data_IF_426438175206
#
_entry.id   IF_426438175206
#
_cell.length_a   1.000
_cell.length_b   1.000
_cell.length_c   1.000
_cell.angle_alpha   90.00
_cell.angle_beta   90.00
_cell.angle_gamma   90.00
#
_symmetry.space_group_name_H-M   'P 1'
#
loop_
_entity.id
_entity.type
_entity.pdbx_description
1 polymer ?
#
# COMPACT_ATOMS: atom_id res chain seq x y z
N UNK A 1 -1.61 -22.88 -24.64
CA UNK A 1 -2.46 -21.04 -24.95
C UNK A 1 -1.90 -20.10 -23.80
N UNK A 2 -0.73 -19.79 -24.31
CA UNK A 2 0.03 -18.50 -22.52
C UNK A 2 -1.07 -17.53 -22.85
N UNK A 3 -1.69 -17.52 -21.29
CA UNK A 3 -2.38 -15.97 -21.45
C UNK A 3 -1.32 -14.92 -21.05
N UNK A 4 -0.88 -14.26 -22.14
CA UNK A 4 -0.25 -13.21 -21.73
C UNK A 4 -0.71 -11.68 -21.02
N UNK A 5 -1.51 -11.54 -19.84
CA UNK A 5 -2.22 -10.30 -19.17
C UNK A 5 -1.23 -9.29 -19.38
N UNK A 6 -1.55 -8.99 -20.29
CA UNK A 6 -0.79 -7.60 -20.32
C UNK A 6 -1.49 -6.33 -19.28
N UNK A 7 -0.47 -6.55 -17.84
CA UNK A 7 -1.00 -5.49 -16.87
C UNK A 7 -0.21 -4.68 -17.21
N UNK A 8 -0.26 -3.05 -16.94
CA UNK A 8 0.30 -1.88 -17.30
C UNK A 8 0.95 -1.60 -15.73
N UNK A 9 1.34 -2.17 -15.13
CA UNK A 9 2.25 -1.99 -14.27
C UNK A 9 3.40 -1.06 -14.80
N UNK A 10 4.09 -0.52 -15.17
CA UNK A 10 5.29 0.45 -15.49
C UNK A 10 6.33 -0.53 -15.51
N UNK A 11 6.26 -1.85 -15.41
CA UNK A 11 7.81 -2.58 -15.09
C UNK A 11 8.48 -2.15 -16.56
N UNK A 12 10.07 -1.90 -16.21
CA UNK A 12 11.26 -1.87 -17.29
C UNK A 12 10.74 -3.23 -18.25
N UNK A 13 10.62 -2.77 -19.40
CA UNK A 13 10.76 -3.86 -20.58
C UNK A 13 11.69 -4.85 -20.22
N UNK A 14 12.57 -4.46 -19.75
CA UNK A 14 13.87 -5.67 -19.72
C UNK A 14 12.93 -6.94 -17.93
N UNK A 15 12.16 -6.52 -17.82
CA UNK A 15 11.31 -8.02 -16.64
C UNK A 15 9.52 -8.33 -17.30
N UNK A 16 9.26 -8.31 -18.26
CA UNK A 16 7.83 -8.70 -18.26
C UNK A 16 7.46 -10.16 -17.55
N UNK A 17 8.23 -10.95 -16.91
CA UNK A 17 7.76 -11.52 -16.61
C UNK A 17 7.32 -11.49 -14.58
N UNK A 18 7.60 -10.32 -14.17
CA UNK A 18 7.36 -9.54 -12.62
C UNK A 18 6.11 -9.75 -12.75
N UNK A 19 5.32 -9.17 -13.57
CA UNK A 19 3.71 -8.63 -13.36
C UNK A 19 3.20 -9.72 -13.18
N UNK A 20 3.36 -10.94 -13.80
CA UNK A 20 2.68 -12.28 -14.06
C UNK A 20 3.46 -12.59 -12.63
N UNK A 21 4.23 -13.02 -12.20
CA UNK A 21 4.67 -13.58 -11.03
C UNK A 21 3.88 -12.97 -9.80
N UNK A 22 3.80 -11.73 -9.42
CA UNK A 22 3.23 -11.08 -8.59
C UNK A 22 1.41 -11.13 -8.91
N UNK A 23 1.11 -11.56 -9.59
CA UNK A 23 -0.24 -11.63 -10.15
C UNK A 23 -0.17 -13.08 -9.45
N UNK A 24 0.01 -14.07 -9.67
CA UNK A 24 0.17 -15.76 -9.38
C UNK A 24 0.29 -15.54 -7.53
N UNK A 25 0.94 -14.71 -6.62
CA UNK A 25 1.72 -14.50 -5.89
C UNK A 25 -0.03 -13.92 -4.90
N UNK A 26 0.02 -13.21 -5.87
CA UNK A 26 -1.88 -12.68 -4.58
C UNK A 26 -3.10 -14.01 -5.17
N UNK A 27 -2.78 -15.05 -6.00
CA UNK A 27 -4.24 -15.62 -5.97
C UNK A 27 -3.23 -17.02 -4.87
N UNK A 28 -2.29 -16.87 -5.19
CA UNK A 28 -1.76 -18.04 -3.92
C UNK A 28 -1.76 -17.63 -2.84
N UNK A 29 -1.91 -16.35 -2.32
CA UNK A 29 -2.47 -15.78 -0.56
C UNK A 29 -3.93 -16.02 -0.41
N UNK A 30 -5.03 -15.50 -1.94
CA UNK A 30 -6.32 -15.91 -1.54
C UNK A 30 -6.51 -17.00 -1.56
N UNK A 31 -5.99 -17.83 -1.75
CA UNK A 31 -6.54 -19.47 -1.39
C UNK A 31 -6.10 -20.22 -0.64
N UNK A 32 -4.62 -19.51 -0.17
CA UNK A 32 -4.04 -19.91 1.56
C UNK A 32 -5.22 -19.46 2.28
N UNK A 33 -5.32 -18.39 2.16
CA UNK A 33 -6.51 -17.59 2.83
C UNK A 33 -7.59 -18.07 3.16
N UNK A 34 -8.29 -18.60 2.13
CA UNK A 34 -9.50 -19.35 2.04
C UNK A 34 -9.56 -20.86 2.45
N UNK A 35 -8.24 -21.66 2.58
CA UNK A 35 -8.22 -22.92 3.34
C UNK A 35 -7.57 -22.75 4.51
N UNK A 36 -6.70 -21.26 4.85
CA UNK A 36 -6.69 -21.39 6.60
C UNK A 36 -7.80 -20.75 7.30
N UNK A 37 -9.19 -20.25 6.40
CA UNK A 37 -10.65 -20.06 7.31
C UNK A 37 -11.38 -21.28 7.28
N UNK A 38 -11.06 -22.11 6.03
CA UNK A 38 -11.46 -23.52 6.12
C UNK A 38 -11.32 -24.54 7.36
N UNK A 39 -10.17 -24.53 7.76
CA UNK A 39 -9.35 -25.24 8.71
C UNK A 39 -9.15 -24.79 9.72
N UNK A 40 -9.61 -23.25 10.18
CA UNK A 40 -9.78 -22.63 11.36
C UNK A 40 -11.18 -22.70 12.06
N UNK A 41 -12.22 -22.83 10.85
CA UNK A 41 -13.33 -22.94 11.53
C UNK A 41 -13.85 -23.94 12.37
N UNK A 42 -13.43 -25.52 11.71
CA UNK A 42 -13.48 -26.58 12.67
C UNK A 42 -13.13 -26.74 13.96
N UNK A 43 -11.97 -26.00 14.12
CA UNK A 43 -11.18 -25.69 15.41
C UNK A 43 -12.10 -24.74 16.33
N UNK A 44 -12.95 -23.33 15.82
CA UNK A 44 -13.33 -22.61 16.33
C UNK A 44 -14.80 -23.24 17.01
N UNK A 45 -15.65 -24.03 16.17
CA UNK A 45 -16.77 -24.58 16.25
C UNK A 45 -16.46 -25.39 17.30
N UNK A 46 -15.62 -26.69 17.18
CA UNK A 46 -15.08 -27.97 18.47
C UNK A 46 -15.40 -26.99 19.81
N UNK A 47 -14.37 -26.07 19.73
CA UNK A 47 -13.86 -25.39 21.29
C UNK A 47 -15.28 -24.40 21.45
N UNK A 48 -15.97 -24.08 20.64
CA UNK A 48 -17.16 -23.02 21.44
C UNK A 48 -18.55 -24.56 21.69
N UNK A 49 -18.47 -25.61 20.84
CA UNK A 49 -19.34 -26.83 21.58
C UNK A 49 -18.74 -27.11 22.83
N UNK A 50 -18.13 -27.31 23.19
CA UNK A 50 -17.49 -27.83 24.36
C UNK A 50 -16.72 -27.47 25.32
N UNK A 51 -16.30 -26.02 25.49
CA UNK A 51 -15.90 -25.00 26.65
C UNK A 51 -16.98 -23.33 26.34
N UNK A 52 -17.92 -23.56 25.59
CA UNK A 52 -18.46 -22.29 25.29
C UNK A 52 -18.19 -21.42 24.72
N UNK A 53 -16.53 -21.08 23.92
CA UNK A 53 -16.27 -20.52 23.53
C UNK A 53 -14.86 -20.68 22.97
N UNK A 54 -14.18 -19.89 21.92
CA UNK A 54 -12.74 -20.34 21.47
C UNK A 54 -11.31 -19.43 22.26
N UNK A 55 -10.41 -20.18 22.07
CA UNK A 55 -9.24 -19.64 22.53
C UNK A 55 -8.90 -18.36 21.30
N UNK A 56 -8.10 -17.56 22.18
CA UNK A 56 -8.14 -16.49 21.63
C UNK A 56 -6.96 -16.43 20.33
N UNK A 57 -5.54 -17.43 19.92
CA UNK A 57 -5.44 -18.06 19.10
C UNK A 57 -6.27 -17.77 18.04
N UNK A 58 -6.98 -19.19 17.54
CA UNK A 58 -7.56 -18.86 16.88
C UNK A 58 -8.57 -17.85 16.35
N UNK A 59 -8.98 -17.52 17.32
CA UNK A 59 -10.04 -16.18 17.09
C UNK A 59 -8.92 -15.26 16.35
N UNK A 60 -8.08 -14.80 17.30
CA UNK A 60 -7.44 -13.64 16.71
C UNK A 60 -6.86 -14.13 14.77
N UNK A 61 -6.35 -15.31 14.92
CA UNK A 61 -6.22 -15.85 13.27
C UNK A 61 -7.71 -15.58 12.35
N UNK A 62 -8.53 -16.26 12.78
CA UNK A 62 -10.11 -16.12 12.01
C UNK A 62 -10.30 -14.18 11.77
N UNK A 63 -10.12 -13.43 12.65
CA UNK A 63 -10.01 -12.10 12.74
C UNK A 63 -8.96 -11.46 11.48
N UNK A 64 -7.90 -11.73 11.64
CA UNK A 64 -6.82 -11.66 10.12
C UNK A 64 -6.80 -12.05 8.65
N UNK A 65 -7.86 -13.39 9.14
CA UNK A 65 -8.27 -13.80 7.57
C UNK A 65 -9.32 -13.18 7.32
N UNK A 66 -10.52 -12.69 7.93
CA UNK A 66 -11.53 -11.87 7.09
C UNK A 66 -11.00 -10.25 6.84
N UNK A 67 -9.82 -9.50 7.67
CA UNK A 67 -9.43 -8.18 7.19
C UNK A 67 -8.66 -8.42 6.10
N UNK A 68 -7.78 -9.41 6.05
CA UNK A 68 -6.63 -9.51 4.66
C UNK A 68 -7.38 -10.40 3.54
N UNK A 69 -8.86 -11.23 4.11
CA UNK A 69 -9.13 -11.91 2.37
C UNK A 69 -9.39 -10.86 0.90
N UNK A 70 -9.89 -9.50 1.37
CA UNK A 70 -10.13 -8.55 0.79
C UNK A 70 -8.77 -7.66 -0.09
N UNK A 71 -7.79 -7.94 0.36
CA UNK A 71 -6.86 -7.16 0.28
C UNK A 71 -5.59 -7.81 -0.97
N UNK A 72 -5.80 -8.84 -1.36
CA UNK A 72 -5.04 -10.09 -2.51
C UNK A 72 -5.96 -9.42 -4.05
N UNK A 73 -7.11 -9.74 -4.03
CA UNK A 73 -8.43 -9.19 -5.17
C UNK A 73 -8.57 -8.12 -5.16
N UNK A 74 -8.36 -6.82 -3.77
CA UNK A 74 -8.04 -5.51 -3.94
C UNK A 74 -7.28 -5.12 -5.07
N UNK A 75 -6.06 -5.28 -5.25
CA UNK A 75 -4.52 -5.70 -5.46
C UNK A 75 -4.35 -5.82 -6.69
N UNK A 76 -5.22 -7.00 -6.99
CA UNK A 76 -5.54 -7.23 -8.41
C UNK A 76 -6.38 -6.20 -9.42
N UNK A 77 -7.55 -6.05 -8.43
CA UNK A 77 -8.52 -5.51 -9.17
C UNK A 77 -8.62 -3.69 -9.36
N UNK A 78 -7.57 -3.34 -7.99
CA UNK A 78 -7.84 -1.99 -8.57
C UNK A 78 -6.86 -1.52 -10.05
N UNK A 79 -6.07 -2.29 -9.85
CA UNK A 79 -4.70 -1.46 -11.17
C UNK A 79 -5.22 -2.45 -12.39
N UNK A 80 -6.23 -3.50 -12.85
CA UNK A 80 -6.51 -3.83 -13.54
C UNK A 80 -8.13 -2.66 -13.80
N UNK A 81 -8.93 -2.69 -12.93
CA UNK A 81 -10.39 -1.39 -13.22
C UNK A 81 -9.61 -0.33 -13.72
N UNK A 82 -8.36 0.07 -12.71
CA UNK A 82 -7.84 1.66 -13.76
C UNK A 82 -7.75 1.59 -15.01
N UNK A 83 -6.94 0.86 -15.39
CA UNK A 83 -6.77 0.54 -16.65
C UNK A 83 -8.04 0.52 -17.63
N UNK A 84 -8.95 -0.78 -17.63
CA UNK A 84 -10.08 -0.90 -18.36
C UNK A 84 -10.83 -0.15 -18.50
N UNK A 85 -10.89 0.48 -17.38
CA UNK A 85 -12.17 1.05 -17.37
C UNK A 85 -12.46 2.70 -17.03
N UNK A 86 -11.00 2.83 -16.73
CA UNK A 86 -10.65 4.47 -16.08
C UNK A 86 -11.32 4.69 -15.14
N UNK A 87 -12.31 4.21 -13.94
CA UNK A 87 -13.07 4.01 -13.05
C UNK A 87 -11.91 3.98 -11.87
N UNK A 88 -12.35 4.25 -10.53
CA UNK A 88 -11.19 4.17 -9.00
C UNK A 88 -10.41 5.24 -9.73
N UNK A 89 -10.14 6.16 -10.39
CA UNK A 89 -8.99 7.00 -10.75
C UNK A 89 -8.29 7.45 -9.31
N UNK A 90 -8.48 7.77 -8.46
CA UNK A 90 -8.48 8.13 -6.88
C UNK A 90 -7.29 6.42 -6.10
N UNK A 91 -8.56 5.69 -5.86
CA UNK A 91 -7.94 4.20 -5.69
C UNK A 91 -6.88 3.43 -6.89
N UNK A 92 -6.82 3.15 -7.89
CA UNK A 92 -6.33 3.15 -8.73
C UNK A 92 -4.80 3.61 -8.98
N UNK A 93 -5.14 4.64 -8.91
CA UNK A 93 -3.52 5.52 -8.50
C UNK A 93 -2.85 5.21 -7.15
N UNK A 94 -3.60 4.95 -6.02
CA UNK A 94 -2.91 4.61 -4.93
C UNK A 94 -2.66 3.39 -4.95
N UNK A 95 -3.52 2.51 -5.59
CA UNK A 95 -2.67 0.92 -5.50
C UNK A 95 -1.62 0.95 -6.31
N UNK A 96 -1.48 1.89 -7.62
CA UNK A 96 -0.10 1.88 -8.64
C UNK A 96 1.09 2.24 -7.76
N UNK A 97 1.24 2.57 -6.75
CA UNK A 97 2.36 3.59 -6.13
C UNK A 97 2.82 2.45 -5.83
N UNK A 98 4.08 1.89 -5.64
CA UNK A 98 4.80 0.80 -5.51
C UNK A 98 5.23 1.17 -4.18
N UNK A 99 5.19 2.43 -3.29
CA UNK A 99 5.95 2.63 -2.07
C UNK A 99 4.42 2.48 -1.10
N UNK A 100 3.04 2.47 -1.66
CA UNK A 100 1.79 2.14 -1.18
C UNK A 100 1.50 0.44 -0.94
N UNK A 101 2.19 -0.20 -2.11
CA UNK A 101 1.85 -1.10 -2.28
C UNK A 101 2.80 -2.14 -0.98
N UNK A 102 4.04 -1.56 -1.05
CA UNK A 102 4.94 -2.16 0.09
C UNK A 102 4.78 -1.72 1.44
N UNK A 103 4.11 -0.69 2.07
CA UNK A 103 3.66 -0.82 3.28
C UNK A 103 2.68 -1.45 3.64
N UNK A 104 1.51 -1.68 2.24
CA UNK A 104 0.21 -2.36 2.57
C UNK A 104 0.29 -4.22 2.71
N UNK A 105 1.79 -4.51 1.87
CA UNK A 105 2.17 -5.94 1.68
C UNK A 105 3.04 -6.61 3.14
N UNK A 106 3.77 -5.43 3.35
CA UNK A 106 4.45 -5.21 4.88
C UNK A 106 3.64 -5.46 5.64
N UNK A 107 2.56 -4.75 5.96
CA UNK A 107 1.39 -4.98 6.86
C UNK A 107 0.95 -5.60 7.07
N UNK A 108 0.48 -6.59 5.87
CA UNK A 108 -0.59 -7.89 6.12
C UNK A 108 0.92 -8.87 6.43
N UNK A 109 2.16 -9.35 5.86
CA UNK A 109 2.89 -10.33 6.20
C UNK A 109 2.88 -10.42 8.06
N UNK A 110 3.20 -8.92 8.61
CA UNK A 110 3.17 -8.81 9.82
C UNK A 110 2.17 -9.28 10.66
N UNK A 111 1.11 -8.92 9.93
CA UNK A 111 -0.43 -9.20 11.11
C UNK A 111 -0.56 -11.06 10.66
N UNK A 112 -0.15 -11.94 9.58
CA UNK A 112 0.17 -13.32 9.34
C UNK A 112 1.15 -13.41 9.99
N UNK A 113 2.49 -13.35 10.42
CA UNK A 113 3.35 -13.83 11.31
C UNK A 113 2.50 -13.44 12.50
N UNK A 114 1.77 -12.79 13.09
CA UNK A 114 1.36 -12.69 14.48
C UNK A 114 0.04 -13.65 14.25
N UNK A 115 -0.08 -14.15 13.19
CA UNK A 115 -1.26 -15.13 13.42
C UNK A 115 -1.06 -16.62 13.05
N UNK A 116 0.45 -16.45 12.93
CA UNK A 116 1.24 -17.95 12.32
C UNK A 116 1.95 -18.16 13.87
N UNK A 117 2.12 -17.47 14.78
CA UNK A 117 2.86 -17.32 15.69
C UNK A 117 1.38 -17.66 16.69
N UNK A 118 0.45 -17.17 16.47
CA UNK A 118 -0.74 -17.41 18.05
C UNK A 118 -1.34 -18.79 17.61
N UNK A 119 -1.19 -19.19 16.64
CA UNK A 119 -1.59 -20.80 16.12
C UNK A 119 -1.06 -21.60 16.47
N UNK A 120 0.39 -21.48 16.49
CA UNK A 120 1.55 -22.05 16.62
C UNK A 120 1.38 -22.17 17.69
N UNK A 121 1.51 -21.23 19.16
CA UNK A 121 1.35 -21.52 20.30
C UNK A 121 0.22 -22.29 20.99
N UNK A 122 -0.68 -22.12 20.00
CA UNK A 122 -2.11 -22.73 20.27
C UNK A 122 -1.87 -23.96 20.16
N UNK A 123 -1.07 -24.30 19.13
CA UNK A 123 -1.69 -26.19 18.76
C UNK A 123 -0.30 -26.72 19.53
N UNK A 124 0.52 -26.02 19.89
CA UNK A 124 2.04 -26.75 20.38
C UNK A 124 1.75 -26.90 21.98
N UNK A 125 1.15 -26.63 22.58
CA UNK A 125 0.52 -26.26 23.80
C UNK A 125 -0.31 -27.59 24.26
N UNK A 126 0.21 -28.26 24.89
CA UNK A 126 -0.39 -29.90 25.31
C UNK A 126 -1.57 -29.62 26.22
N UNK A 127 -1.97 -28.50 27.13
CA UNK A 127 -2.91 -28.32 27.92
C UNK A 127 -4.21 -28.07 26.48
N UNK A 128 -3.98 -26.99 25.78
CA UNK A 128 -4.87 -27.11 24.47
C UNK A 128 -5.39 -29.13 23.87
N UNK A 129 -4.60 -29.12 23.76
CA UNK A 129 -4.81 -30.75 22.84
C UNK A 129 -4.94 -32.27 24.05
N UNK A 130 -5.12 -31.95 25.30
CA UNK A 130 -5.42 -32.88 26.42
C UNK A 130 -6.76 -32.94 26.50
N UNK A 131 -6.82 -34.43 26.63
CA UNK A 131 -8.84 -34.57 26.28
C UNK A 131 -8.96 -34.31 28.30
N UNK A 132 -10.11 -34.02 28.34
CA UNK A 132 -11.06 -33.87 29.33
C UNK A 132 -11.55 -35.25 29.85
N UNK A 133 -11.32 -35.98 30.54
CA UNK A 133 -12.10 -36.85 31.11
C UNK A 133 -13.52 -37.31 31.48
N UNK A 134 -13.95 -36.24 32.09
CA UNK A 134 -15.28 -36.27 32.40
C UNK A 134 -16.34 -35.65 30.92
N UNK A 135 -15.30 -34.87 30.38
CA UNK A 135 -16.06 -34.59 28.73
C UNK A 135 -16.07 -35.95 27.52
N UNK A 136 -15.24 -36.80 27.93
CA UNK A 136 -14.91 -38.21 27.49
C UNK A 136 -16.25 -38.49 27.61
N UNK A 137 -16.26 -39.31 29.17
CA UNK A 137 -17.69 -40.01 30.00
C UNK A 137 -19.09 -39.47 29.19
N UNK A 138 -18.89 -37.71 28.81
CA UNK A 138 -20.54 -37.31 28.72
C UNK A 138 -20.79 -37.39 27.23
N UNK A 139 -19.61 -37.34 25.86
CA UNK A 139 -19.45 -37.36 24.88
C UNK A 139 -18.88 -38.28 24.08
N UNK A 140 -19.06 -39.58 23.94
CA UNK A 140 -18.59 -40.33 23.10
C UNK A 140 -17.76 -39.78 21.65
N UNK A 141 -18.22 -38.84 20.96
CA UNK A 141 -17.39 -37.98 20.07
C UNK A 141 -16.40 -37.22 20.06
N UNK A 142 -16.47 -36.75 21.78
CA UNK A 142 -15.57 -35.77 21.94
C UNK A 142 -14.27 -36.28 21.66
N UNK A 143 -13.33 -37.28 22.22
CA UNK A 143 -12.45 -37.69 21.69
C UNK A 143 -11.82 -37.92 20.42
N UNK A 144 -12.68 -38.07 19.29
CA UNK A 144 -12.52 -37.84 18.44
C UNK A 144 -12.47 -36.92 17.69
N UNK A 145 -13.17 -35.84 18.01
CA UNK A 145 -13.40 -34.69 17.62
C UNK A 145 -12.70 -33.57 18.43
N UNK A 146 -11.98 -33.65 19.88
CA UNK A 146 -10.89 -33.21 19.90
C UNK A 146 -9.45 -33.45 19.26
N UNK A 147 -8.99 -34.86 18.85
CA UNK A 147 -8.42 -35.23 18.33
C UNK A 147 -7.99 -34.77 16.71
N UNK A 148 -9.24 -34.25 16.34
CA UNK A 148 -9.15 -33.77 14.77
C UNK A 148 -9.55 -32.11 14.94
N UNK A 149 -9.66 -31.81 16.30
CA UNK A 149 -9.19 -30.12 16.48
C UNK A 149 -7.63 -29.77 16.20
N UNK A 150 -6.90 -31.01 17.42
CA UNK A 150 -5.68 -30.64 17.97
C UNK A 150 -4.95 -30.76 16.34
N UNK A 151 -5.31 -31.28 15.44
CA UNK A 151 -4.67 -31.78 13.93
C UNK A 151 -5.13 -30.76 13.13
N UNK A 152 -6.34 -30.06 13.31
CA UNK A 152 -6.61 -28.93 12.40
C UNK A 152 -6.13 -27.57 12.83
N UNK A 153 -5.22 -27.48 14.25
CA UNK A 153 -4.80 -26.14 15.04
C UNK A 153 -3.67 -26.49 14.19
N UNK A 154 -2.93 -27.69 14.04
CA UNK A 154 -1.37 -27.87 13.36
C UNK A 154 -1.25 -27.46 12.24
N UNK A 155 -2.11 -28.09 11.30
CA UNK A 155 -2.21 -27.91 10.17
C UNK A 155 -2.65 -26.28 9.62
N UNK A 156 -3.51 -26.19 10.50
CA UNK A 156 -3.96 -24.08 10.71
C UNK A 156 -2.56 -23.55 10.64
N UNK A 157 -1.69 -23.70 11.72
CA UNK A 157 -0.33 -23.10 11.89
C UNK A 157 0.46 -23.10 10.49
N UNK A 158 0.35 -24.32 9.83
CA UNK A 158 1.38 -24.18 8.82
C UNK A 158 1.15 -23.21 7.89
N UNK A 159 -0.83 -24.02 7.29
CA UNK A 159 -1.10 -23.12 6.60
C UNK A 159 -0.75 -20.94 6.61
N UNK A 160 -0.98 -20.68 8.02
CA UNK A 160 -0.27 -19.73 8.62
C UNK A 160 1.18 -18.71 8.09
N UNK A 161 2.20 -19.84 8.10
CA UNK A 161 3.23 -19.88 8.02
C UNK A 161 3.56 -19.60 6.40
N UNK A 162 2.93 -20.54 5.55
CA UNK A 162 3.27 -20.27 4.22
C UNK A 162 2.26 -19.34 3.81
N UNK A 163 1.23 -18.88 4.18
CA UNK A 163 0.53 -17.40 3.79
C UNK A 163 1.76 -16.04 4.15
N UNK A 164 1.97 -16.78 5.72
CA UNK A 164 3.39 -15.60 5.80
C UNK A 164 4.41 -15.02 4.79
N UNK A 165 4.90 -16.59 4.46
CA UNK A 165 6.15 -16.80 3.66
C UNK A 165 5.79 -15.90 1.90
N UNK A 166 4.34 -16.14 1.56
CA UNK A 166 3.28 -15.86 0.41
C UNK A 166 3.74 -14.36 0.38
N UNK A 167 3.29 -13.60 1.68
CA UNK A 167 3.03 -12.25 2.07
C UNK A 167 4.42 -11.69 1.98
N UNK A 168 5.71 -12.01 2.44
CA UNK A 168 7.44 -11.86 2.42
C UNK A 168 7.60 -11.84 0.91
N UNK A 169 7.28 -13.01 -0.09
CA UNK A 169 7.94 -12.88 -0.99
C UNK A 169 7.21 -11.85 -2.11
N UNK A 170 5.50 -11.09 -1.76
CA UNK A 170 5.46 -10.32 -2.77
C UNK A 170 6.05 -8.98 -1.69
N UNK A 171 6.40 -8.59 -0.93
CA UNK A 171 7.42 -8.05 -0.42
C UNK A 171 8.44 -7.82 -1.22
N UNK A 172 9.09 -8.70 -0.99
CA UNK A 172 10.71 -8.95 -1.81
C UNK A 172 10.26 -8.52 -2.98
N UNK A 173 9.44 -8.85 -3.91
CA UNK A 173 9.46 -8.48 -5.38
C UNK A 173 8.70 -7.36 -5.24
N UNK A 174 8.22 -6.54 -4.35
CA UNK A 174 7.86 -5.34 -4.44
C UNK A 174 8.84 -4.36 -4.10
N UNK A 175 9.93 -4.37 -3.36
CA UNK A 175 11.08 -3.94 -2.88
C UNK A 175 11.42 -4.10 -4.45
N UNK A 176 12.08 -5.06 -4.83
CA UNK A 176 12.90 -5.05 -6.51
C UNK A 176 12.34 -4.00 -7.55
N UNK A 177 10.47 -3.94 -7.45
CA UNK A 177 10.31 -2.78 -8.27
C UNK A 177 10.57 -1.47 -7.70
N UNK A 178 10.48 -1.24 -6.53
CA UNK A 178 10.29 0.15 -5.94
C UNK A 178 12.18 0.34 -6.17
N UNK A 179 12.97 -0.73 -6.22
CA UNK A 179 14.46 -0.66 -6.50
C UNK A 179 15.03 -0.11 -7.74
N UNK A 180 14.37 -0.64 -8.94
CA UNK A 180 14.92 -0.70 -10.07
C UNK A 180 14.47 0.84 -10.75
N UNK A 181 12.88 0.93 -10.13
CA UNK A 181 12.26 2.20 -10.57
C UNK A 181 13.15 3.72 -10.05
N UNK A 182 13.95 3.47 -8.73
CA UNK A 182 14.61 4.27 -8.06
C UNK A 182 16.17 4.00 -9.34
N UNK A 183 16.85 3.04 -9.30
CA UNK A 183 17.90 3.06 -10.32
C UNK A 183 17.83 4.04 -11.90
N UNK A 184 16.29 3.39 -12.61
CA UNK A 184 16.33 4.15 -13.72
C UNK A 184 15.86 5.30 -13.63
N UNK A 185 15.36 6.47 -12.83
CA UNK A 185 14.89 7.61 -12.25
C UNK A 185 16.68 8.37 -12.58
N UNK A 186 17.53 7.60 -11.84
CA UNK A 186 18.94 8.44 -11.05
C UNK A 186 19.21 8.42 -12.61
N UNK A 187 19.19 6.91 -13.82
CA UNK A 187 19.94 6.89 -15.16
C UNK A 187 19.45 7.63 -15.92
N UNK A 188 18.22 8.11 -15.47
CA UNK A 188 17.64 9.05 -16.57
C UNK A 188 17.90 10.84 -16.45
N UNK A 189 18.06 11.17 -14.80
CA UNK A 189 18.76 11.93 -14.61
C UNK A 189 20.09 12.17 -14.98
N UNK A 190 20.64 11.12 -15.06
CA UNK A 190 22.25 11.35 -15.55
C UNK A 190 22.36 11.62 -16.61
N UNK A 191 21.63 10.64 -17.54
CA UNK A 191 21.56 11.23 -18.93
C UNK A 191 21.02 12.52 -19.35
N UNK A 192 20.31 12.71 -18.81
CA UNK A 192 19.52 14.70 -18.90
C UNK A 192 20.82 15.58 -18.35
N UNK A 193 21.29 15.46 -17.74
CA UNK A 193 22.58 15.93 -17.51
C UNK A 193 23.83 16.38 -17.83
N UNK A 194 23.89 15.17 -19.17
CA UNK A 194 24.94 14.84 -19.72
C UNK A 194 24.30 15.25 -21.39
N UNK A 195 23.08 14.99 -21.81
CA UNK A 195 22.93 15.92 -23.36
C UNK A 195 22.43 17.35 -22.78
N UNK A 196 22.36 17.74 -21.32
CA UNK A 196 22.74 19.07 -21.49
C UNK A 196 24.21 20.08 -21.71
N UNK A 197 25.36 19.21 -20.86
CA UNK A 197 26.32 19.26 -21.00
C UNK A 197 26.80 19.31 -22.95
N UNK A 198 26.51 18.34 -22.95
CA UNK A 198 26.69 18.41 -24.99
C UNK A 198 26.55 19.38 -25.00
N UNK A 199 25.38 19.98 -25.13
CA UNK A 199 24.20 21.50 -25.77
C UNK A 199 25.55 22.23 -25.53
N UNK A 200 26.01 22.43 -24.08
CA UNK A 200 27.03 23.78 -23.66
C UNK A 200 28.42 23.73 -24.66
N UNK A 201 28.19 22.58 -24.89
CA UNK A 201 29.81 22.66 -25.49
C UNK A 201 29.99 22.39 -27.51
N UNK A 202 28.64 22.36 -27.64
CA UNK A 202 28.17 22.01 -29.15
C UNK A 202 27.88 23.31 -29.71
N UNK A 203 27.65 24.95 -29.00
CA UNK A 203 27.33 26.00 -29.14
C UNK A 203 28.90 26.57 -30.07
N UNK A 204 28.90 26.76 -31.51
CA UNK A 204 30.30 27.63 -31.99
C UNK A 204 30.43 29.07 -31.32
N UNK A 205 31.90 28.96 -30.61
CA UNK A 205 32.02 30.14 -30.50
C UNK A 205 31.33 31.92 -31.06
N UNK A 206 30.10 31.76 -30.04
CA UNK A 206 29.47 33.12 -30.39
C UNK A 206 30.29 33.86 -31.21
N UNK A 207 30.90 34.43 -32.27
CA UNK A 207 31.47 36.28 -32.38
C UNK A 207 31.77 37.35 -31.92
N UNK A 208 32.09 37.29 -31.28
CA UNK A 208 31.56 38.48 -30.25
C UNK A 208 31.66 40.09 -31.14
N UNK A 209 31.61 39.55 -32.01
CA UNK A 209 31.15 40.96 -33.58
C UNK A 209 30.29 41.42 -34.02
N UNK A 210 28.87 40.45 -33.06
CA UNK A 210 27.54 40.87 -33.42
C UNK A 210 26.72 41.05 -32.30
N UNK A 211 26.91 41.93 -32.01
CA UNK A 211 26.11 43.07 -30.94
C UNK A 211 24.92 43.15 -31.69
N UNK A 212 23.65 42.79 -31.51
CA UNK A 212 22.59 42.91 -32.50
C UNK A 212 22.12 44.86 -31.12
N UNK A 213 21.79 45.62 -31.97
CA UNK A 213 21.50 46.63 -31.24
C UNK A 213 20.25 47.10 -30.48
N UNK A 214 20.48 47.30 -29.67
CA UNK A 214 19.33 47.34 -28.74
C UNK A 214 18.07 48.32 -29.66
N UNK A 215 16.63 47.59 -29.05
CA UNK A 215 15.53 48.16 -29.01
C UNK A 215 14.88 47.78 -27.28
N UNK A 216 15.45 48.88 -26.55
CA UNK A 216 14.14 48.97 -25.40
C UNK A 216 13.54 48.28 -24.65
N UNK A 217 13.69 47.81 -23.23
CA UNK A 217 13.36 48.32 -22.02
C UNK A 217 11.89 48.56 -21.62
N UNK A 218 11.45 47.06 -21.55
CA UNK A 218 9.83 47.64 -20.60
C UNK A 218 10.30 46.56 -19.14
N UNK A 219 10.71 47.42 -18.38
CA UNK A 219 10.75 47.28 -16.72
C UNK A 219 9.55 46.79 -16.56
N UNK A 220 9.48 45.52 -15.36
CA UNK A 220 8.30 45.00 -15.02
C UNK A 220 8.69 43.43 -14.58
N UNK A 221 9.67 43.44 -13.38
CA UNK A 221 9.92 42.03 -12.66
C UNK A 221 8.78 42.12 -11.64
N UNK A 222 8.11 40.57 -11.31
CA UNK A 222 7.84 40.31 -10.01
C UNK A 222 8.20 38.48 -10.34
N UNK A 223 9.05 37.67 -9.46
CA UNK A 223 8.77 36.52 -9.85
C UNK A 223 8.46 35.73 -9.26
N UNK A 224 8.31 34.35 -9.35
CA UNK A 224 7.66 33.14 -9.01
C UNK A 224 8.19 32.02 -9.19
N UNK A 225 8.91 31.27 -7.94
CA UNK A 225 9.66 30.06 -8.33
C UNK A 225 8.22 28.75 -8.36
N UNK A 226 7.80 28.89 -9.73
CA UNK A 226 7.21 27.29 -10.28
C UNK A 226 7.94 26.32 -10.78
N UNK A 227 8.22 25.36 -10.02
CA UNK A 227 9.16 23.91 -11.27
C UNK A 227 7.65 23.27 -11.45
N UNK A 228 7.29 24.14 -13.05
CA UNK A 228 6.10 23.47 -13.87
C UNK A 228 7.41 22.57 -14.68
N UNK A 229 7.04 20.90 -15.14
CA UNK A 229 7.20 20.76 -16.12
C UNK A 229 7.48 21.47 -17.28
N UNK A 230 8.58 21.80 -17.82
CA UNK A 230 9.00 22.34 -18.91
C UNK A 230 8.66 20.87 -19.46
N UNK A 231 8.09 21.01 -20.46
CA UNK A 231 7.60 20.28 -21.99
C UNK A 231 8.57 20.87 -22.82
N UNK A 232 9.64 19.93 -23.22
CA UNK A 232 10.39 20.75 -24.61
C UNK A 232 10.01 21.22 -25.29
N UNK A 233 10.12 22.42 -25.28
CA UNK A 233 9.28 23.31 -26.40
C UNK A 233 10.14 23.61 -27.74
N UNK A 234 10.99 22.47 -27.88
CA UNK A 234 11.91 22.45 -28.92
C UNK A 234 11.86 20.69 -29.44
N UNK A 235 10.83 20.53 -30.18
CA UNK A 235 10.79 19.16 -30.98
C UNK A 235 10.70 19.81 -32.46
N UNK A 236 11.14 19.70 -33.76
CA UNK A 236 10.72 20.47 -34.54
C UNK A 236 9.44 19.88 -35.46
N UNK A 237 8.69 20.83 -35.60
CA UNK A 237 7.37 20.18 -36.17
C UNK A 237 7.46 19.43 -37.72
N UNK A 238 7.41 18.25 -37.59
CA UNK A 238 6.84 17.54 -39.04
C UNK A 238 6.35 18.49 -40.33
N UNK A 239 7.20 18.56 -41.19
CA UNK A 239 6.34 20.15 -42.23
C UNK A 239 5.84 18.72 -42.87
N UNK A 240 4.22 19.34 -42.69
CA UNK A 240 2.67 18.88 -43.35
C UNK A 240 2.99 19.94 -44.90
N UNK A 241 3.60 19.51 -45.73
CA UNK A 241 3.16 20.13 -47.02
C UNK A 241 1.48 19.99 -47.23
N UNK A 242 0.78 20.66 -46.62
CA UNK A 242 -0.76 20.40 -47.14
C UNK A 242 -0.86 21.59 -48.09
N UNK A 243 -1.10 21.72 -49.57
CA UNK A 243 -1.43 22.42 -50.62
C UNK A 243 -2.75 22.87 -50.50
N UNK A 244 -3.32 24.12 -50.28
CA UNK A 244 -4.63 23.94 -49.98
C UNK A 244 -4.90 24.20 -51.57
N UNK A 245 -6.95 24.27 -51.66
CA UNK A 245 -7.25 24.95 -52.55
C UNK A 245 -8.31 26.25 -51.59
N UNK A 246 -7.99 27.25 -52.51
CA UNK A 246 -8.66 28.11 -52.29
C UNK A 246 -9.99 27.84 -52.37
N UNK A 247 -11.06 28.93 -51.44
CA UNK A 247 -12.37 29.14 -51.48
C UNK A 247 -12.48 30.44 -50.67
N UNK A 248 -13.26 31.23 -51.34
CA UNK A 248 -13.39 32.41 -51.21
C UNK A 248 -14.34 33.20 -49.91
N UNK A 249 -14.48 34.51 -49.78
CA UNK A 249 -14.20 35.51 -49.24
C UNK A 249 -15.52 35.63 -47.83
N UNK A 250 -15.85 35.60 -46.66
CA UNK A 250 -16.82 36.22 -45.84
C UNK A 250 -15.93 36.82 -44.71
N UNK A 251 -16.17 37.94 -44.45
CA UNK A 251 -15.39 38.77 -42.76
C UNK A 251 -16.01 37.84 -41.61
N UNK A 252 -14.95 37.46 -40.91
CA UNK A 252 -15.09 36.69 -39.63
C UNK A 252 -15.67 37.91 -38.56
N UNK A 253 -16.90 37.74 -37.94
CA UNK A 253 -17.12 38.72 -36.56
C UNK A 253 -16.01 38.34 -35.79
N UNK A 254 -15.61 39.91 -35.29
CA UNK A 254 -14.43 39.74 -34.12
C UNK A 254 -15.42 38.82 -33.54
N UNK A 255 -14.03 37.65 -32.35
CA UNK A 255 -13.86 37.46 -31.14
C UNK A 255 -14.23 38.36 -30.54
N UNK A 256 -15.26 38.59 -29.25
CA UNK A 256 -14.87 39.14 -28.43
C UNK A 256 -14.04 38.70 -27.57
N UNK A 257 -12.57 39.45 -27.22
CA UNK A 257 -11.48 39.20 -26.43
C UNK A 257 -12.23 39.26 -24.75
N UNK A 258 -12.76 38.50 -23.99
CA UNK A 258 -13.10 38.61 -22.90
C UNK A 258 -11.82 38.40 -22.36
N UNK A 259 -11.18 38.87 -21.74
CA UNK A 259 -10.78 39.10 -20.57
C UNK A 259 -11.12 38.85 -19.43
N UNK A 260 -10.34 37.69 -18.81
CA UNK A 260 -11.04 37.16 -17.72
C UNK A 260 -10.34 38.36 -16.59
N UNK A 261 -11.68 38.86 -15.63
CA UNK A 261 -10.87 39.65 -14.41
C UNK A 261 -10.13 39.06 -14.10
N UNK A 262 -8.92 39.98 -13.73
CA UNK A 262 -7.38 39.47 -13.59
C UNK A 262 -8.13 39.99 -11.61
N UNK A 263 -8.23 39.22 -10.90
CA UNK A 263 -8.70 39.22 -9.40
C UNK A 263 -7.20 39.07 -9.25
N UNK A 264 -6.81 40.52 -8.46
CA UNK A 264 -5.77 40.57 -7.93
C UNK A 264 -5.35 39.51 -6.91
N UNK A 265 -4.29 38.95 -7.16
CA UNK A 265 -3.90 38.05 -5.82
C UNK A 265 -3.21 39.08 -5.25
N UNK A 266 -3.45 39.52 -3.96
CA UNK A 266 -3.21 40.02 -2.70
C UNK A 266 -2.13 39.00 -2.22
N UNK A 267 -0.82 39.36 -2.93
CA UNK A 267 0.21 38.47 -1.82
C UNK A 267 -0.02 38.29 -0.82
N UNK A 268 -0.33 37.15 0.07
CA UNK A 268 -0.42 36.92 1.42
C UNK A 268 0.67 36.77 2.06
N UNK A 269 1.31 38.20 2.19
CA UNK A 269 2.10 38.46 3.85
C UNK A 269 2.63 37.37 4.42
N UNK A 270 3.13 37.44 4.33
CA UNK A 270 3.71 36.19 5.77
C UNK A 270 3.29 36.40 7.07
N UNK A 271 1.86 35.73 7.49
CA UNK A 271 1.58 35.37 8.60
C UNK A 271 2.29 34.85 8.98
N UNK A 272 3.55 36.05 10.24
CA UNK A 272 4.16 35.61 12.20
C UNK A 272 3.22 35.25 12.68
N UNK A 273 2.88 33.57 12.26
CA UNK A 273 2.75 32.51 13.39
C UNK A 273 2.91 33.22 14.91
N UNK A 274 2.16 34.36 15.79
CA UNK A 274 1.97 34.58 17.06
C UNK A 274 2.73 32.92 17.89
N UNK A 275 3.99 32.99 18.32
CA UNK A 275 4.79 32.03 18.94
C UNK A 275 3.95 32.00 20.22
N UNK A 276 2.76 31.21 20.76
CA UNK A 276 1.99 31.15 21.97
C UNK A 276 3.41 31.52 23.20
N UNK A 277 2.93 32.89 24.16
CA UNK A 277 3.87 32.87 25.42
C UNK A 277 3.74 32.32 26.02
N UNK A 278 4.53 31.52 26.66
CA UNK A 278 4.07 30.21 27.73
C UNK A 278 3.55 30.82 29.00
N UNK A 279 2.71 30.12 29.11
CA UNK A 279 1.35 30.13 30.26
C UNK A 279 2.24 29.35 31.03
N UNK A 280 2.63 30.12 32.39
CA UNK A 280 2.98 29.73 33.48
C UNK A 280 1.74 28.60 34.04
N UNK A 281 2.74 27.29 33.81
CA UNK A 281 1.89 25.94 33.99
C UNK A 281 1.57 25.93 35.52
N UNK A 282 0.31 25.08 35.61
CA UNK A 282 0.71 24.98 37.26
C UNK A 282 1.59 24.10 38.11
N UNK A 283 1.53 24.48 39.23
CA UNK A 283 1.93 23.70 39.99
C UNK A 283 1.92 22.38 39.71
N UNK A 284 2.93 21.37 39.97
CA UNK A 284 3.26 19.88 40.04
C UNK A 284 2.51 19.40 41.06
N UNK A 285 1.46 18.69 41.27
CA UNK A 285 1.38 17.75 42.80
C UNK A 285 2.17 16.75 42.29
N UNK A 286 2.36 16.18 43.45
CA UNK A 286 3.32 15.63 44.16
C UNK A 286 3.25 13.99 43.81
N UNK A 287 3.75 13.31 43.31
CA UNK A 287 3.45 12.21 42.79
C UNK A 287 2.82 10.55 43.66
N UNK A 288 1.56 10.98 43.67
CA UNK A 288 0.59 9.73 44.15
C UNK A 288 1.35 8.39 43.70
N UNK A 289 1.99 7.69 44.59
CA UNK A 289 2.63 6.43 44.24
C UNK A 289 1.27 5.55 43.74
N UNK A 290 1.92 5.02 42.49
CA UNK A 290 0.75 4.16 41.77
C UNK A 290 0.86 2.67 42.74
N UNK A 291 -0.44 2.52 44.00
CA UNK A 291 -0.89 1.38 44.57
C UNK A 291 -0.87 0.21 42.71
N UNK A 292 -0.56 -1.22 43.16
CA UNK A 292 -0.61 -2.16 42.19
C UNK A 292 -1.80 -2.53 42.48
N UNK A 293 -3.10 -2.90 41.49
CA UNK A 293 -4.09 -3.33 42.09
C UNK A 293 -3.98 -4.90 42.52
N UNK A 294 -4.52 -4.85 43.92
CA UNK A 294 -4.62 -5.99 44.73
C UNK A 294 -5.45 -7.00 44.49
N UNK A 295 -4.74 -8.29 43.83
CA UNK A 295 -5.09 -9.72 43.51
C UNK A 295 -5.92 -10.09 44.37
N UNK A 296 -7.47 -9.94 43.79
CA UNK A 296 -8.50 -10.66 44.75
C UNK A 296 -8.28 -12.48 44.78
N UNK A 297 -7.44 -12.39 45.56
CA UNK A 297 -6.97 -14.16 46.03
C UNK A 297 -9.00 -14.21 46.26
N UNK A 298 -9.70 -15.59 45.00
CA UNK A 298 -10.59 -15.92 45.52
C UNK A 298 -10.82 -17.00 46.01
N UNK A 299 -9.89 -17.22 47.14
CA UNK A 299 -9.83 -18.40 47.89
C UNK A 299 -11.27 -18.68 48.32
N UNK A 300 -12.18 -19.78 47.81
CA UNK A 300 -13.07 -19.69 48.41
C UNK A 300 -13.81 -20.86 47.24
N UNK A 301 -13.65 -22.45 47.49
CA UNK A 301 -14.70 -23.41 48.15
C UNK A 301 -15.48 -23.73 47.10
N UNK A 302 -15.12 -25.03 46.52
CA UNK A 302 -15.95 -25.92 45.86
C UNK A 302 -15.11 -27.72 45.99
N UNK A 303 -15.51 -28.09 46.89
CA UNK A 303 -16.93 -28.69 47.14
C UNK A 303 -16.62 -30.07 47.16
N UNK A 304 -16.18 -30.91 47.76
CA UNK A 304 -15.89 -32.34 47.40
C UNK A 304 -17.34 -33.15 47.93
N UNK A 305 -17.81 -33.66 46.53
CA UNK A 305 -18.83 -34.66 46.04
C UNK A 305 -17.87 -36.01 45.72
N UNK A 306 -17.75 -36.90 47.03
CA UNK A 306 -17.61 -38.49 47.08
C UNK A 306 -19.53 -38.56 46.64
N UNK A 307 -19.31 -39.58 45.62
CA UNK A 307 -20.03 -40.82 45.99
C UNK A 307 -19.91 -42.06 44.64
#
# INVERSE_FOLDING_TARGET
MAFTVQLPITVPSNMPNLSTVKFWLHIIQFALTLLTIIIIAPVIGIEAKYWGGSKAGPNWTLVVCIITLLAPVAMIYFPWAYDRQDKFKVLGKFFIKSRTALVLTGFNSLLWATAAIAMTVHSTDAANCALDSDLEKSDGSYASSWANQCNCGKAAAGFAWLTTFAWLGTVAVSAIVMYTEKQQIQQNLKTHEMNAAADRHGEPPMDPSYRPYDEEEFDGGVGGAGSYEQMPLNSPAPEMHQQAPYYDHSPPARPQSHSPDYHGYDSPTPMSIPMPQPTPGPVYGEPTTYQPPQTYDNGAHNGYYRQ
#
